data_IF_579191690195
#
_entry.id   IF_579191690195
#
_cell.length_a   1.000
_cell.length_b   1.000
_cell.length_c   1.000
_cell.angle_alpha   90.00
_cell.angle_beta   90.00
_cell.angle_gamma   90.00
#
_symmetry.space_group_name_H-M   'P 1'
#
loop_
_entity.id
_entity.type
_entity.pdbx_description
1 polymer ?
#
# COMPACT_ATOMS: atom_id res chain seq x y z
N UNK A 1 12.77 31.52 -28.77
CA UNK A 1 11.30 31.23 -28.84
C UNK A 1 11.46 29.43 -28.85
N UNK A 2 12.10 29.33 -30.02
CA UNK A 2 12.44 27.14 -30.49
C UNK A 2 13.14 26.88 -28.55
N UNK A 3 14.10 27.40 -27.92
CA UNK A 3 14.74 26.79 -27.19
C UNK A 3 14.33 26.73 -26.38
N UNK A 4 13.01 27.25 -26.02
CA UNK A 4 12.55 27.60 -24.27
C UNK A 4 11.20 26.52 -24.44
N UNK A 5 10.65 26.25 -25.45
CA UNK A 5 9.40 25.39 -25.51
C UNK A 5 9.99 23.93 -25.31
N UNK A 6 11.41 23.38 -26.39
CA UNK A 6 11.86 22.42 -25.97
C UNK A 6 12.29 22.32 -24.54
N UNK A 7 12.73 23.27 -23.45
CA UNK A 7 13.01 23.07 -22.22
C UNK A 7 12.13 22.78 -21.30
N UNK A 8 11.04 23.45 -21.52
CA UNK A 8 9.47 23.26 -21.22
C UNK A 8 9.11 21.40 -21.19
N UNK A 9 9.22 20.89 -22.43
CA UNK A 9 8.77 19.77 -22.71
C UNK A 9 9.59 18.65 -22.19
N UNK A 10 10.89 18.92 -22.29
CA UNK A 10 11.94 17.96 -21.21
C UNK A 10 11.28 18.12 -19.41
N UNK A 11 11.02 19.35 -18.87
CA UNK A 11 10.96 19.52 -17.65
C UNK A 11 9.82 18.46 -17.43
N UNK A 12 8.33 18.36 -18.27
CA UNK A 12 6.94 18.06 -18.08
C UNK A 12 7.27 16.52 -18.03
N UNK A 13 8.43 15.29 -18.90
CA UNK A 13 8.30 14.25 -19.10
C UNK A 13 8.84 13.58 -17.57
N UNK A 14 9.85 14.49 -16.82
CA UNK A 14 10.73 14.29 -15.48
C UNK A 14 9.81 14.14 -14.61
N UNK A 15 8.58 14.35 -14.33
CA UNK A 15 7.17 14.35 -13.01
C UNK A 15 6.25 12.93 -13.42
N UNK A 16 6.19 12.24 -14.23
CA UNK A 16 5.54 11.10 -14.42
C UNK A 16 6.19 10.05 -13.36
N UNK A 17 5.55 10.36 -12.08
CA UNK A 17 5.77 9.39 -11.07
C UNK A 17 4.22 8.18 -11.09
N UNK A 18 3.98 7.35 -11.94
CA UNK A 18 2.97 6.74 -11.83
C UNK A 18 2.93 5.64 -10.90
N UNK A 19 2.54 5.43 -9.94
CA UNK A 19 2.31 4.31 -9.14
C UNK A 19 1.21 3.83 -9.62
N UNK A 20 0.66 2.01 -9.96
CA UNK A 20 -0.12 1.37 -10.64
C UNK A 20 -1.17 0.67 -9.42
N UNK A 21 -2.29 1.35 -9.48
CA UNK A 21 -3.05 0.80 -8.33
C UNK A 21 -4.15 -0.59 -9.40
N UNK A 22 -4.11 -1.44 -8.46
CA UNK A 22 -5.16 -2.16 -9.05
C UNK A 22 -6.18 -2.53 -8.21
N UNK A 23 -7.47 -2.56 -8.33
CA UNK A 23 -8.63 -2.51 -7.29
C UNK A 23 -9.23 -3.69 -7.97
N UNK A 24 -9.58 -4.76 -7.06
CA UNK A 24 -10.29 -5.59 -7.43
C UNK A 24 -11.93 -5.25 -6.91
N UNK A 25 -13.00 -4.97 -7.56
CA UNK A 25 -14.49 -4.85 -7.47
C UNK A 25 -15.14 -5.41 -7.48
N UNK A 26 -16.23 -6.23 -6.63
CA UNK A 26 -16.94 -6.60 -6.19
C UNK A 26 -18.35 -6.53 -7.80
N UNK A 27 -19.13 -8.06 -8.23
CA UNK A 27 -19.28 -8.28 -9.09
C UNK A 27 -20.82 -7.48 -9.22
N UNK A 28 -21.34 -7.30 -7.76
CA UNK A 28 -22.61 -6.76 -7.53
C UNK A 28 -21.91 -5.54 -6.92
N UNK A 29 -22.75 -3.82 -7.21
CA UNK A 29 -22.89 -2.70 -6.54
C UNK A 29 -23.42 -2.99 -4.63
N UNK A 30 -22.62 -3.32 -3.98
CA UNK A 30 -23.65 -3.34 -2.56
C UNK A 30 -23.56 -2.04 -2.18
N UNK A 31 -24.58 -0.98 -2.34
CA UNK A 31 -25.07 0.19 -1.67
C UNK A 31 -25.03 -0.11 0.08
N UNK A 32 -23.88 -0.87 -0.01
CA UNK A 32 -23.40 -0.54 1.84
C UNK A 32 -23.26 0.67 2.43
N UNK A 33 -23.79 1.28 3.31
CA UNK A 33 -24.17 2.60 3.80
C UNK A 33 -23.16 2.17 5.25
N UNK A 34 -21.71 2.07 4.69
CA UNK A 34 -20.71 2.10 5.95
C UNK A 34 -20.43 3.10 6.67
N UNK A 35 -20.37 3.51 7.89
CA UNK A 35 -20.22 4.36 8.96
C UNK A 35 -18.77 4.46 9.84
N UNK A 36 -18.87 2.97 10.33
CA UNK A 36 -17.96 2.52 11.07
C UNK A 36 -16.76 1.41 10.85
N UNK A 37 -15.27 1.68 10.65
CA UNK A 37 -14.53 0.62 10.46
C UNK A 37 -13.45 0.05 11.56
N UNK A 38 -12.59 -0.74 11.50
CA UNK A 38 -11.87 -0.87 12.66
C UNK A 38 -10.92 -1.17 11.60
N UNK A 39 -9.79 -0.58 12.20
CA UNK A 39 -8.42 -1.18 11.41
C UNK A 39 -7.46 -1.67 12.13
N UNK A 40 -7.08 -3.06 11.61
CA UNK A 40 -6.28 -4.16 12.27
C UNK A 40 -4.61 -3.42 12.27
N UNK A 41 -4.16 -3.31 13.09
CA UNK A 41 -2.46 -2.69 12.93
C UNK A 41 -1.63 -3.97 12.33
N UNK A 42 -0.88 -4.19 11.13
CA UNK A 42 -0.18 -4.99 10.84
C UNK A 42 0.75 -5.04 12.02
N UNK A 43 1.59 -6.24 12.54
CA UNK A 43 2.16 -6.10 13.16
C UNK A 43 3.97 -6.46 13.04
N UNK A 44 4.14 -6.43 11.69
CA UNK A 44 5.24 -6.23 11.23
C UNK A 44 5.35 -5.51 9.39
N UNK A 45 6.18 -4.79 8.92
CA UNK A 45 6.44 -4.88 7.68
C UNK A 45 6.77 -5.67 7.03
N UNK A 46 6.68 -5.72 5.61
CA UNK A 46 7.59 -6.72 4.98
C UNK A 46 8.73 -5.66 4.41
N UNK A 47 9.98 -5.61 4.37
CA UNK A 47 10.93 -5.19 3.61
C UNK A 47 11.81 -6.52 2.68
N UNK A 48 12.03 -5.31 1.53
CA UNK A 48 13.05 -6.12 0.63
C UNK A 48 14.69 -5.35 0.52
N UNK A 49 15.66 -6.47 0.87
CA UNK A 49 16.94 -5.80 0.52
C UNK A 49 17.34 -5.80 -0.57
N UNK A 50 17.79 -4.89 -1.40
CA UNK A 50 18.48 -4.40 -2.58
C UNK A 50 19.99 -5.15 -2.29
N UNK A 51 20.36 -6.36 -3.32
CA UNK A 51 20.83 -6.50 -3.13
C UNK A 51 22.15 -6.37 -4.87
N UNK A 52 23.19 -5.55 -4.87
CA UNK A 52 23.69 -5.32 -6.29
C UNK A 52 24.13 -6.39 -6.84
N UNK A 53 23.70 -6.64 -7.80
CA UNK A 53 23.85 -7.35 -9.03
C UNK A 53 25.87 -7.22 -8.78
N UNK A 54 26.35 -9.06 -9.44
CA UNK A 54 27.52 -9.13 -9.61
C UNK A 54 28.42 -8.57 -11.08
N UNK A 55 28.91 -7.40 -11.26
CA UNK A 55 29.99 -6.64 -12.67
C UNK A 55 30.47 -8.62 -13.07
N UNK A 56 30.21 -8.90 -13.88
CA UNK A 56 31.20 -9.89 -14.40
C UNK A 56 31.84 -9.19 -15.80
N UNK A 57 33.05 -10.31 -16.31
CA UNK A 57 33.33 -9.46 -17.78
C UNK A 57 32.20 -9.88 -18.93
N UNK A 58 31.76 -10.32 -18.53
CA UNK A 58 30.39 -10.63 -19.46
C UNK A 58 29.15 -9.83 -20.05
N UNK A 59 29.51 -8.82 -18.54
CA UNK A 59 28.26 -7.59 -18.40
C UNK A 59 27.67 -7.66 -16.78
N UNK A 60 26.70 -7.07 -16.62
CA UNK A 60 26.21 -6.69 -15.39
C UNK A 60 24.80 -7.70 -15.16
N UNK A 61 25.37 -8.91 -13.86
CA UNK A 61 23.95 -10.27 -13.67
C UNK A 61 23.26 -9.27 -12.67
N UNK A 62 22.00 -8.89 -12.98
CA UNK A 62 21.15 -8.56 -11.67
C UNK A 62 20.71 -9.64 -11.15
N UNK A 63 20.94 -9.65 -9.88
CA UNK A 63 20.54 -10.96 -8.92
C UNK A 63 19.20 -10.51 -8.75
N UNK A 64 18.00 -11.62 -8.83
CA UNK A 64 16.54 -11.49 -8.59
C UNK A 64 16.65 -11.28 -6.69
N UNK A 65 15.52 -10.19 -6.26
CA UNK A 65 15.71 -9.87 -5.18
C UNK A 65 14.87 -11.09 -4.39
N UNK A 66 16.03 -10.87 -2.89
CA UNK A 66 15.81 -11.63 -1.81
C UNK A 66 14.28 -11.61 -1.41
N UNK A 67 13.62 -12.77 -1.06
CA UNK A 67 12.26 -12.48 -0.40
C UNK A 67 12.58 -11.45 0.45
N UNK A 68 10.94 -11.07 0.54
CA UNK A 68 11.12 -9.87 1.67
C UNK A 68 11.22 -10.47 3.04
N UNK A 69 11.49 -9.79 3.50
CA UNK A 69 11.96 -10.18 5.19
C UNK A 69 10.97 -9.52 6.50
N UNK A 70 10.71 -10.12 7.28
CA UNK A 70 9.73 -9.59 8.43
C UNK A 70 10.59 -8.29 9.01
N UNK A 71 10.52 -7.12 8.84
CA UNK A 71 10.93 -5.59 9.47
C UNK A 71 10.20 -4.79 11.02
N UNK A 72 10.33 -4.28 11.75
CA UNK A 72 9.59 -3.35 12.70
C UNK A 72 8.92 -2.45 11.39
N UNK A 73 7.87 -2.26 12.07
CA UNK A 73 6.76 -1.22 11.37
C UNK A 73 7.45 0.03 10.52
N UNK A 74 7.40 0.21 9.70
CA UNK A 74 7.83 0.88 9.04
C UNK A 74 6.47 2.14 8.70
N UNK A 75 6.61 3.61 9.16
CA UNK A 75 5.52 4.48 8.95
C UNK A 75 4.57 4.57 9.19
N UNK A 76 3.53 5.26 8.89
CA UNK A 76 2.11 5.08 9.64
C UNK A 76 0.77 4.77 8.69
N UNK A 77 1.40 3.55 8.09
CA UNK A 77 -0.37 3.32 7.33
C UNK A 77 -1.25 3.36 8.01
N UNK A 78 -1.43 2.63 9.26
CA UNK A 78 -2.69 2.60 9.56
C UNK A 78 -3.48 3.95 10.05
N UNK A 79 -2.46 4.86 10.38
CA UNK A 79 -3.13 6.45 10.50
C UNK A 79 -3.29 7.27 8.93
N UNK A 80 -2.87 6.57 8.23
CA UNK A 80 -2.92 7.15 6.70
C UNK A 80 -4.19 6.51 6.10
N UNK A 81 -4.69 5.19 6.40
CA UNK A 81 -5.95 4.82 6.39
C UNK A 81 -7.21 5.15 6.83
N UNK A 82 -6.64 5.59 8.54
CA UNK A 82 -7.85 6.20 8.96
C UNK A 82 -8.08 7.61 8.54
N UNK A 83 -7.47 8.51 8.36
CA UNK A 83 -7.41 9.87 7.75
C UNK A 83 -8.00 9.38 6.50
N UNK A 84 -8.03 8.79 5.78
CA UNK A 84 -8.43 8.41 4.19
C UNK A 84 -9.89 8.11 4.10
N UNK A 85 -10.17 7.15 5.35
CA UNK A 85 -11.65 6.60 5.30
C UNK A 85 -12.54 8.16 6.09
N UNK A 86 -11.85 8.84 7.10
CA UNK A 86 -12.78 9.74 7.21
C UNK A 86 -12.96 11.12 6.16
N UNK A 87 -12.16 11.27 5.68
CA UNK A 87 -12.66 11.60 4.16
C UNK A 87 -13.86 11.44 3.51
N UNK A 88 -13.90 10.12 3.53
CA UNK A 88 -15.22 9.72 2.77
C UNK A 88 -16.56 9.26 4.11
N UNK A 89 -16.31 10.17 5.14
CA UNK A 89 -17.46 10.31 6.50
C UNK A 89 -17.62 8.54 6.85
N UNK A 90 -16.29 8.00 7.09
CA UNK A 90 -16.59 6.84 7.88
C UNK A 90 -14.93 6.87 9.21
N UNK A 91 -16.05 6.91 10.03
CA UNK A 91 -15.41 7.37 11.49
C UNK A 91 -14.64 5.16 11.58
N UNK A 92 -13.49 5.64 12.15
CA UNK A 92 -12.49 4.23 12.83
C UNK A 92 -12.04 4.09 13.47
N UNK A 93 -11.19 3.06 14.26
CA UNK A 93 -10.12 2.65 15.15
C UNK A 93 -9.73 2.15 15.28
N UNK A 94 -8.05 2.73 15.53
CA UNK A 94 -6.81 1.25 14.99
C UNK A 94 -7.06 0.26 16.20
N UNK A 95 -6.86 -0.67 15.96
CA UNK A 95 -6.05 -1.83 17.12
C UNK A 95 -5.56 -2.76 16.59
N UNK A 96 -5.20 -4.01 17.08
CA UNK A 96 -4.25 -5.32 17.05
C UNK A 96 -5.02 -6.47 16.64
N UNK A 97 -4.87 -7.34 16.09
CA UNK A 97 -5.05 -8.42 15.77
C UNK A 97 -5.16 -9.21 16.47
N UNK A 98 -6.39 -10.03 17.26
CA UNK A 98 -6.86 -10.42 18.52
C UNK A 98 -7.82 -9.37 19.64
N UNK A 99 -7.69 -8.07 19.02
CA UNK A 99 -8.77 -7.74 19.68
C UNK A 99 -10.17 -7.92 19.17
N UNK A 100 -11.33 -7.88 19.88
CA UNK A 100 -12.85 -8.22 19.63
C UNK A 100 -13.74 -7.04 19.94
N UNK A 101 -13.58 -6.46 18.31
CA UNK A 101 -14.33 -4.78 18.42
C UNK A 101 -16.03 -5.65 18.48
N UNK A 102 -16.70 -4.91 18.92
CA UNK A 102 -18.22 -5.02 18.83
C UNK A 102 -18.85 -3.83 17.90
N UNK A 103 -18.56 -2.67 17.87
CA UNK A 103 -19.15 -1.86 17.19
C UNK A 103 -18.45 -1.16 15.99
N UNK A 104 -18.69 -2.27 14.79
CA UNK A 104 -18.05 -1.30 13.75
C UNK A 104 -18.75 -2.30 12.45
N UNK A 105 -18.76 -1.87 10.97
CA UNK A 105 -19.59 -2.10 10.07
C UNK A 105 -18.28 -3.14 9.46
N UNK A 106 -17.36 -2.62 9.05
CA UNK A 106 -16.28 -3.72 8.32
C UNK A 106 -14.62 -3.51 9.08
N UNK A 107 -13.95 -4.64 8.89
CA UNK A 107 -12.48 -4.39 9.32
C UNK A 107 -11.78 -4.35 7.98
N UNK A 108 -10.68 -3.23 8.57
CA UNK A 108 -9.57 -3.25 7.05
C UNK A 108 -7.96 -3.72 7.82
N UNK A 109 -7.75 -4.34 7.08
CA UNK A 109 -6.71 -5.32 7.53
C UNK A 109 -5.75 -4.69 6.03
N UNK A 110 -4.28 -4.34 6.32
CA UNK A 110 -3.37 -4.26 5.27
C UNK A 110 -1.86 -5.10 5.83
N UNK A 111 -1.36 -5.17 4.31
CA UNK A 111 -0.31 -5.42 4.74
C UNK A 111 0.64 -4.47 3.65
N UNK A 112 1.44 -3.89 3.99
CA UNK A 112 3.27 -2.80 3.27
C UNK A 112 4.18 -3.36 2.93
N UNK A 113 4.86 -3.80 2.17
CA UNK A 113 6.19 -4.09 1.77
C UNK A 113 7.22 -2.71 1.23
N UNK A 114 8.37 -2.61 1.89
CA UNK A 114 9.03 -1.61 1.84
C UNK A 114 9.99 -1.97 1.30
N UNK A 115 10.88 -1.30 0.32
CA UNK A 115 12.20 -1.57 -0.01
C UNK A 115 13.48 -0.54 -0.08
N UNK A 116 14.88 -0.39 -0.21
CA UNK A 116 15.76 0.11 0.15
C UNK A 116 15.77 1.22 -1.33
N UNK A 117 15.66 2.25 -1.94
CA UNK A 117 16.37 3.02 -2.94
C UNK A 117 16.65 4.32 -2.56
N UNK A 118 17.80 4.02 -2.40
CA UNK A 118 18.68 5.53 -1.18
C UNK A 118 18.18 6.09 0.42
N UNK A 119 16.57 5.71 -0.08
CA UNK A 119 15.87 5.99 1.48
C UNK A 119 14.82 4.63 0.82
N UNK A 120 13.90 4.64 2.28
CA UNK A 120 12.93 3.46 2.67
C UNK A 120 11.83 3.88 1.30
N UNK A 121 11.66 3.44 0.42
CA UNK A 121 10.04 3.76 -0.37
C UNK A 121 9.51 1.95 -0.41
N UNK A 122 7.86 2.58 0.54
CA UNK A 122 6.16 1.70 0.02
C UNK A 122 6.77 0.92 -1.25
N UNK A 123 6.72 0.04 -1.51
CA UNK A 123 7.00 -0.88 -2.62
C UNK A 123 5.22 -1.56 -3.06
N UNK A 124 4.88 -1.62 -2.11
CA UNK A 124 3.30 -2.96 -2.66
C UNK A 124 2.47 -1.84 -0.95
N UNK A 125 1.57 -2.16 -1.62
CA UNK A 125 0.42 -2.08 0.00
C UNK A 125 -1.13 -2.49 -0.66
N UNK A 126 -0.81 -4.01 0.30
CA UNK A 126 -2.59 -4.79 -0.06
C UNK A 126 -3.49 -4.11 0.96
N UNK A 127 -4.42 -4.22 0.65
CA UNK A 127 -5.96 -3.53 1.81
C UNK A 127 -6.36 -4.55 1.13
N UNK A 128 -7.52 -5.03 2.50
CA UNK A 128 -8.58 -6.01 2.30
C UNK A 128 -9.19 -5.52 3.25
N UNK A 129 -10.81 -5.17 2.61
CA UNK A 129 -11.82 -4.88 3.49
C UNK A 129 -12.89 -5.87 4.05
N UNK A 130 -13.06 -6.32 4.93
CA UNK A 130 -13.74 -7.54 5.26
C UNK A 130 -15.01 -7.28 6.22
N UNK A 131 -16.21 -7.75 6.12
CA UNK A 131 -17.39 -7.55 6.57
C UNK A 131 -17.01 -8.49 7.98
N UNK A 132 -18.36 -7.76 8.46
CA UNK A 132 -18.42 -8.30 10.19
C UNK A 132 -19.03 -9.68 9.89
N UNK A 133 -19.21 -10.29 8.95
CA UNK A 133 -19.62 -11.72 8.59
C UNK A 133 -18.58 -12.67 8.41
N UNK A 134 -17.17 -11.97 8.32
CA UNK A 134 -15.82 -12.51 7.67
C UNK A 134 -16.41 -12.62 6.30
N UNK A 135 -16.94 -12.33 5.40
CA UNK A 135 -17.13 -12.29 4.32
C UNK A 135 -15.95 -11.31 3.25
N UNK A 136 -15.21 -11.17 2.70
CA UNK A 136 -14.08 -10.36 1.92
C UNK A 136 -14.99 -9.18 1.06
N UNK A 137 -15.14 -8.57 1.70
CA UNK A 137 -16.08 -7.09 0.87
C UNK A 137 -15.48 -7.18 -0.14
N UNK A 138 -15.05 -7.31 -0.24
CA UNK A 138 -14.00 -7.61 -1.87
C UNK A 138 -13.65 -8.94 -2.31
N UNK A 139 -13.80 -9.25 -4.09
CA UNK A 139 -14.38 -10.59 -4.40
C UNK A 139 -11.92 -11.03 -4.45
N UNK A 140 -11.83 -12.07 -4.08
CA UNK A 140 -10.13 -12.08 -4.53
C UNK A 140 -10.20 -12.68 -5.81
#
# INVERSE_FOLDING_TARGET
MRKIIFSITITYILFSCSGTINTVKPKEEIKMNFKKAYIISAENSEFIKFKFGKITPFGYIIKKDDPAEKHEIIGNIAETIKVELAKNGISSEIGKKGDNPTDFDFIVQYQDTWRWDFKKILDKLEIAFISKDGDSVLPK
#
